data_IF_239400874752
#
_entry.id   IF_239400874752
#
_cell.length_a   1.000
_cell.length_b   1.000
_cell.length_c   1.000
_cell.angle_alpha   90.00
_cell.angle_beta   90.00
_cell.angle_gamma   90.00
#
_symmetry.space_group_name_H-M   'P 1'
#
loop_
_entity.id
_entity.type
_entity.pdbx_description
1 polymer ?
#
# COMPACT_ATOMS: atom_id res chain seq x y z
N UNK A 1 -1.62 4.28 -0.43
CA UNK A 1 -1.48 2.58 -0.53
C UNK A 1 -0.26 2.29 0.07
N UNK A 2 0.74 1.10 0.39
CA UNK A 2 1.52 0.90 0.96
C UNK A 2 2.51 -0.15 0.14
N UNK A 3 3.57 0.35 -0.65
CA UNK A 3 4.10 -0.31 -1.30
C UNK A 3 5.31 -1.25 -1.11
N UNK A 4 5.27 -2.52 -0.81
CA UNK A 4 6.13 -3.41 -0.27
C UNK A 4 6.93 -4.35 -0.88
N UNK A 5 8.07 -4.62 -0.64
CA UNK A 5 9.00 -5.29 -1.22
C UNK A 5 8.82 -6.75 -0.74
N UNK A 6 7.55 -7.59 -0.65
CA UNK A 6 7.25 -8.86 -0.31
C UNK A 6 7.13 -9.51 -1.72
N UNK A 7 7.37 -10.76 -1.48
CA UNK A 7 7.01 -12.12 -2.45
C UNK A 7 5.33 -11.85 -2.59
N UNK A 8 4.64 -12.75 -3.32
CA UNK A 8 3.15 -12.90 -3.87
C UNK A 8 2.52 -13.49 -1.85
N UNK A 9 3.15 -14.36 -1.82
CA UNK A 9 2.59 -15.38 -0.68
C UNK A 9 3.05 -14.50 0.70
N UNK A 10 4.07 -13.79 0.82
CA UNK A 10 4.28 -13.02 1.86
C UNK A 10 3.06 -11.87 1.68
N UNK A 11 3.01 -11.16 0.69
CA UNK A 11 2.14 -10.21 0.89
C UNK A 11 0.81 -10.55 0.95
N UNK A 12 0.34 -11.38 0.40
CA UNK A 12 -0.95 -12.42 0.51
C UNK A 12 -1.49 -12.45 2.33
N UNK A 13 -0.17 -12.88 3.10
CA UNK A 13 -0.36 -13.18 4.83
C UNK A 13 -0.27 -11.75 5.40
N UNK A 14 0.59 -10.38 4.70
CA UNK A 14 0.54 -9.53 5.33
C UNK A 14 -1.05 -8.88 5.17
N UNK A 15 -1.62 -8.45 3.93
CA UNK A 15 -2.70 -7.96 3.75
C UNK A 15 -3.97 -8.49 4.74
N UNK A 16 -4.03 -9.55 5.15
CA UNK A 16 -4.32 -10.01 6.51
C UNK A 16 -3.91 -9.51 7.98
N UNK A 17 -2.79 -9.56 8.25
CA UNK A 17 -1.91 -8.61 9.36
C UNK A 17 -2.45 -7.35 9.25
N UNK A 18 -2.44 -6.70 8.02
CA UNK A 18 -2.52 -4.83 8.00
C UNK A 18 -4.06 -4.72 8.06
N UNK A 19 -5.02 -5.89 7.62
CA UNK A 19 -6.64 -5.57 8.00
C UNK A 19 -6.67 -5.15 9.54
N UNK A 20 -5.86 -6.43 10.75
CA UNK A 20 -6.03 -6.32 11.39
C UNK A 20 -5.81 -5.01 12.70
N UNK A 21 -4.53 -4.87 11.85
CA UNK A 21 -3.56 -3.57 12.15
C UNK A 21 -4.42 -2.67 12.17
N UNK A 22 -5.64 -2.11 10.98
CA UNK A 22 -6.26 -0.94 10.56
C UNK A 22 -7.24 -1.16 11.51
N UNK A 23 -8.13 -2.43 11.40
CA UNK A 23 -9.31 -2.11 11.66
C UNK A 23 -9.57 -1.81 13.59
N UNK A 24 -8.06 -2.13 14.54
CA UNK A 24 -8.00 -1.83 15.36
C UNK A 24 -7.45 -0.27 15.88
N UNK A 25 -6.67 0.31 14.63
CA UNK A 25 -6.70 1.44 15.07
C UNK A 25 -7.78 2.69 14.10
N UNK A 26 -8.95 1.82 13.01
CA UNK A 26 -10.06 2.52 13.37
C UNK A 26 -10.96 2.61 14.24
N UNK A 27 -10.89 1.83 15.02
CA UNK A 27 -11.87 1.40 16.35
C UNK A 27 -11.45 2.49 17.72
N UNK A 28 -9.97 2.70 17.57
CA UNK A 28 -9.28 3.37 18.54
C UNK A 28 -9.41 4.86 18.36
N UNK A 29 -8.85 5.62 17.06
CA UNK A 29 -9.29 6.80 16.70
C UNK A 29 -10.43 7.20 15.69
N UNK A 30 -11.51 6.51 16.16
CA UNK A 30 -12.51 6.84 15.53
C UNK A 30 -12.70 7.27 13.83
N UNK A 31 -11.65 6.99 12.66
CA UNK A 31 -11.25 6.78 11.67
C UNK A 31 -11.62 5.50 10.60
N UNK A 32 -12.08 5.55 9.23
CA UNK A 32 -11.75 4.87 8.70
C UNK A 32 -10.82 4.88 7.33
N UNK A 33 -9.83 4.90 7.59
CA UNK A 33 -8.66 4.81 7.10
C UNK A 33 -9.00 2.68 6.24
N UNK A 34 -8.83 2.95 4.89
CA UNK A 34 -8.59 1.26 4.13
C UNK A 34 -7.26 1.26 3.06
N UNK A 35 -6.04 1.30 3.88
CA UNK A 35 -4.80 0.67 2.93
C UNK A 35 -4.38 -0.20 2.16
N UNK A 36 -4.61 -0.04 0.86
CA UNK A 36 -4.01 -1.14 0.02
C UNK A 36 -2.51 -1.51 -0.09
N UNK A 37 -2.12 -2.92 0.59
CA UNK A 37 -0.67 -3.17 0.31
C UNK A 37 -0.61 -3.56 -0.92
N UNK A 38 0.39 -3.35 -1.39
CA UNK A 38 0.80 -3.91 -3.08
C UNK A 38 2.30 -3.85 -3.11
N UNK A 39 2.86 -4.97 -4.13
CA UNK A 39 4.20 -5.16 -4.47
C UNK A 39 4.58 -3.97 -5.09
N UNK A 40 6.19 -3.36 -4.51
CA UNK A 40 6.47 -2.14 -5.24
C UNK A 40 6.67 -2.50 -6.51
N UNK A 41 7.32 -3.61 -7.15
CA UNK A 41 7.81 -3.68 -8.16
C UNK A 41 7.00 -4.04 -9.14
N UNK A 42 5.63 -4.78 -8.83
CA UNK A 42 4.50 -4.88 -9.53
C UNK A 42 3.87 -3.49 -9.88
N UNK A 43 3.92 -2.35 -8.79
CA UNK A 43 3.50 -1.19 -9.34
C UNK A 43 3.71 -0.19 -10.26
N UNK A 44 5.23 -0.96 -10.09
CA UNK A 44 6.50 0.32 -10.47
C UNK A 44 6.18 0.00 -12.33
N UNK A 45 5.85 -1.60 -12.52
CA UNK A 45 5.95 -2.34 -13.76
C UNK A 45 4.64 -1.66 -14.23
N UNK A 46 3.59 -1.29 -13.68
CA UNK A 46 2.50 -1.06 -14.44
C UNK A 46 1.68 0.39 -13.86
N UNK A 47 2.56 0.96 -13.48
CA UNK A 47 2.20 2.29 -13.04
C UNK A 47 1.09 3.63 -14.57
N UNK A 48 2.11 3.14 -15.35
CA UNK A 48 1.91 3.67 -16.85
C UNK A 48 1.07 3.52 -17.33
N UNK A 49 0.43 2.58 -17.65
CA UNK A 49 -0.53 1.15 -18.70
C UNK A 49 -1.61 0.83 -17.51
N UNK A 50 -2.27 0.88 -16.36
CA UNK A 50 -2.98 1.17 -15.60
C UNK A 50 -3.91 2.32 -15.14
N UNK A 51 -4.82 3.22 -15.47
CA UNK A 51 -5.36 4.07 -15.09
C UNK A 51 -5.01 4.62 -13.46
N UNK A 52 -6.12 3.30 -12.68
CA UNK A 52 -5.71 4.01 -11.42
C UNK A 52 -4.32 4.14 -10.92
N UNK A 53 -2.70 2.58 -11.29
CA UNK A 53 -1.73 3.05 -10.61
C UNK A 53 -1.16 4.57 -11.15
N UNK A 54 -1.50 4.95 -12.45
CA UNK A 54 -1.26 6.50 -12.54
C UNK A 54 -1.39 7.69 -12.43
N UNK A 55 -2.97 7.47 -11.95
CA UNK A 55 -3.44 8.49 -11.27
C UNK A 55 -2.67 8.63 -9.28
N UNK A 56 -2.30 7.73 -9.03
CA UNK A 56 -1.87 7.29 -7.84
C UNK A 56 -0.50 7.94 -7.54
N UNK A 57 0.47 7.27 -9.21
CA UNK A 57 1.70 7.99 -9.50
C UNK A 57 1.70 9.28 -9.67
N UNK A 58 0.78 9.78 -10.70
CA UNK A 58 1.08 11.47 -11.11
C UNK A 58 0.23 12.38 -9.73
N UNK A 59 -0.66 12.09 -8.85
CA UNK A 59 -1.23 12.66 -8.47
C UNK A 59 -1.40 12.63 -6.89
N UNK A 60 -0.83 11.23 -6.17
CA UNK A 60 -0.24 10.87 -4.88
C UNK A 60 0.38 11.54 -4.14
N UNK A 61 0.05 11.48 -2.91
CA UNK A 61 0.88 12.25 -2.00
C UNK A 61 1.82 11.30 -0.82
N UNK A 62 2.64 11.11 -1.34
CA UNK A 62 4.01 10.68 -0.72
C UNK A 62 4.60 10.96 0.61
N UNK A 63 3.47 9.73 1.55
CA UNK A 63 3.62 10.27 3.39
C UNK A 63 4.76 9.93 3.98
N UNK A 64 5.26 8.69 2.96
CA UNK A 64 6.58 8.32 3.66
C UNK A 64 7.62 7.50 2.39
N UNK A 65 9.30 7.83 2.73
CA UNK A 65 9.69 6.94 1.94
C UNK A 65 10.48 6.19 2.59
N UNK A 66 11.16 4.99 2.31
CA UNK A 66 12.75 4.60 3.25
C UNK A 66 13.71 5.02 2.33
N UNK A 67 14.48 6.08 2.78
CA UNK A 67 15.40 6.34 2.49
C UNK A 67 16.60 4.98 1.90
N UNK A 68 16.61 5.41 0.77
CA UNK A 68 17.77 4.07 0.34
C UNK A 68 19.28 4.53 1.01
N UNK A 69 19.73 4.09 1.88
CA UNK A 69 21.42 4.20 1.97
C UNK A 69 22.06 2.88 0.85
#
# INVERSE_FOLDING_TARGET
MILLNLDEMELKKYRQQLSEITFDFNMEHDIDIKPIAKSKELFLKWQESYPFYKNVSREGVTLYRAACL
#
